data_IF_552688768111
#
_entry.id   IF_552688768111
#
_cell.length_a   1.000
_cell.length_b   1.000
_cell.length_c   1.000
_cell.angle_alpha   90.00
_cell.angle_beta   90.00
_cell.angle_gamma   90.00
#
_symmetry.space_group_name_H-M   'P 1'
#
loop_
_entity.id
_entity.type
_entity.pdbx_description
1 polymer ?
#
# COMPACT_ATOMS: atom_id res chain seq x y z
N UNK A 1 -49.52 -46.30 -22.86
CA UNK A 1 -48.11 -46.23 -22.42
C UNK A 1 -47.44 -44.81 -22.94
N UNK A 2 -47.24 -44.17 -21.91
CA UNK A 2 -46.47 -42.82 -22.29
C UNK A 2 -45.05 -43.12 -22.37
N UNK A 3 -44.00 -42.80 -23.31
CA UNK A 3 -42.58 -42.93 -23.45
C UNK A 3 -42.24 -41.11 -22.30
N UNK A 4 -41.27 -42.00 -21.48
CA UNK A 4 -40.28 -41.04 -20.37
C UNK A 4 -39.46 -40.15 -21.29
N UNK A 5 -39.45 -38.82 -21.19
CA UNK A 5 -39.01 -38.05 -21.75
C UNK A 5 -37.28 -37.81 -20.91
N UNK A 6 -36.51 -37.87 -21.68
CA UNK A 6 -34.98 -38.06 -21.36
C UNK A 6 -34.82 -36.78 -21.76
N UNK A 7 -34.32 -36.01 -20.07
CA UNK A 7 -33.75 -35.19 -19.49
C UNK A 7 -32.18 -34.84 -19.59
N UNK A 8 -31.50 -34.20 -20.67
CA UNK A 8 -30.01 -34.30 -20.62
C UNK A 8 -29.19 -33.61 -19.65
N UNK A 9 -28.64 -33.85 -19.48
CA UNK A 9 -27.72 -33.34 -18.34
C UNK A 9 -26.44 -32.09 -18.76
N UNK A 10 -27.05 -31.06 -18.70
CA UNK A 10 -25.90 -29.79 -19.33
C UNK A 10 -24.68 -30.15 -18.47
N UNK A 11 -23.44 -30.36 -19.31
CA UNK A 11 -22.34 -30.07 -18.34
C UNK A 11 -22.13 -28.44 -17.30
N UNK A 12 -21.67 -28.44 -16.16
CA UNK A 12 -21.33 -27.36 -15.44
C UNK A 12 -20.21 -26.54 -15.99
N UNK A 13 -20.26 -25.68 -15.77
CA UNK A 13 -19.57 -24.28 -16.01
C UNK A 13 -18.23 -24.29 -15.61
N UNK A 14 -17.44 -24.20 -16.49
CA UNK A 14 -16.00 -24.36 -15.56
C UNK A 14 -15.97 -23.00 -14.14
N UNK A 15 -15.31 -23.82 -13.34
CA UNK A 15 -15.01 -22.82 -12.44
C UNK A 15 -14.23 -21.92 -12.43
N UNK A 16 -14.51 -20.49 -11.82
CA UNK A 16 -13.38 -19.46 -11.84
C UNK A 16 -12.01 -19.68 -11.59
N UNK A 17 -11.16 -19.23 -12.54
CA UNK A 17 -9.97 -19.36 -12.55
C UNK A 17 -9.27 -18.82 -11.30
N UNK A 18 -8.98 -19.40 -9.97
CA UNK A 18 -8.33 -18.56 -8.48
C UNK A 18 -7.03 -18.69 -9.24
N UNK A 19 -6.61 -17.91 -8.84
CA UNK A 19 -4.58 -17.27 -8.90
C UNK A 19 -4.29 -18.25 -8.06
N UNK A 20 -3.08 -18.84 -8.97
CA UNK A 20 -2.84 -20.44 -8.06
C UNK A 20 -1.86 -19.24 -6.70
N UNK A 21 -1.92 -20.05 -5.42
CA UNK A 21 -1.35 -18.97 -4.69
C UNK A 21 0.82 -18.96 -4.84
N UNK A 22 1.00 -17.68 -4.59
CA UNK A 22 2.18 -17.31 -4.43
C UNK A 22 3.13 -18.68 -4.29
N UNK A 23 4.39 -18.49 -4.88
CA UNK A 23 5.06 -19.66 -4.08
C UNK A 23 5.37 -19.55 -2.78
N UNK A 24 5.88 -20.26 -1.25
CA UNK A 24 6.22 -20.02 -0.60
C UNK A 24 7.30 -19.53 -0.37
N UNK A 25 7.69 -18.17 -0.38
CA UNK A 25 8.76 -17.13 -0.33
C UNK A 25 9.59 -17.32 1.35
N UNK A 26 11.18 -17.78 1.25
CA UNK A 26 11.44 -17.64 2.10
C UNK A 26 11.66 -15.85 2.87
N UNK A 27 11.13 -15.86 3.67
CA UNK A 27 10.88 -14.47 4.04
C UNK A 27 10.46 -13.85 5.19
N UNK A 28 10.34 -13.10 6.23
CA UNK A 28 9.63 -12.83 7.45
C UNK A 28 8.34 -12.29 6.89
N UNK A 29 7.64 -12.55 7.90
CA UNK A 29 5.99 -12.04 7.27
C UNK A 29 5.81 -10.98 9.19
N UNK A 30 5.32 -9.95 8.58
CA UNK A 30 4.50 -8.88 9.61
C UNK A 30 3.06 -8.70 9.29
N UNK A 31 2.34 -9.54 9.89
CA UNK A 31 0.83 -9.80 10.06
C UNK A 31 0.36 -8.78 10.77
N UNK A 32 -0.93 -7.84 10.32
CA UNK A 32 -1.77 -6.93 11.40
C UNK A 32 -2.87 -7.39 11.19
N UNK A 33 -3.51 -7.78 12.62
CA UNK A 33 -4.75 -8.59 12.75
C UNK A 33 -5.83 -7.39 12.49
N UNK A 34 -7.30 -7.88 12.34
CA UNK A 34 -8.29 -6.65 12.13
C UNK A 34 -8.48 -5.89 13.34
N UNK A 35 -8.75 -4.83 13.20
CA UNK A 35 -8.55 -3.71 14.24
C UNK A 35 -7.70 -2.81 13.67
N UNK A 36 -7.84 -1.38 14.06
CA UNK A 36 -7.15 0.17 13.83
C UNK A 36 -6.31 -0.21 14.33
N UNK A 37 -4.82 0.55 13.47
CA UNK A 37 -3.65 0.68 13.98
C UNK A 37 -2.85 2.01 13.91
N UNK A 38 -3.10 2.71 14.76
CA UNK A 38 -2.14 3.91 14.38
C UNK A 38 -0.88 3.46 14.37
N UNK A 39 0.07 4.22 13.44
CA UNK A 39 1.09 4.66 13.42
C UNK A 39 1.78 5.37 12.49
N UNK A 40 3.15 5.76 13.30
CA UNK A 40 4.10 6.58 12.05
C UNK A 40 4.27 6.13 11.10
N UNK A 41 5.35 7.00 10.34
CA UNK A 41 6.46 6.14 9.29
C UNK A 41 6.88 5.01 9.52
N UNK A 42 6.91 3.92 8.98
CA UNK A 42 8.39 3.25 9.49
C UNK A 42 8.27 2.26 8.12
N UNK A 43 10.00 1.65 8.53
CA UNK A 43 10.36 1.16 7.49
C UNK A 43 9.55 -0.01 6.77
N UNK A 44 9.84 -1.18 5.35
CA UNK A 44 10.27 -2.25 5.29
C UNK A 44 11.83 -2.66 5.11
N UNK A 45 12.30 -3.93 5.12
CA UNK A 45 13.33 -4.85 4.72
C UNK A 45 13.02 -5.38 3.57
N UNK A 46 14.00 -5.76 2.99
CA UNK A 46 13.93 -7.03 1.69
C UNK A 46 13.20 -8.31 2.53
N UNK A 47 13.11 -9.31 1.78
CA UNK A 47 12.01 -10.15 1.86
C UNK A 47 11.25 -10.37 3.17
N UNK A 48 10.52 -9.01 3.32
CA UNK A 48 9.06 -9.18 4.02
C UNK A 48 8.08 -9.51 3.42
N UNK A 49 6.99 -9.94 3.75
CA UNK A 49 5.66 -9.66 3.42
C UNK A 49 5.03 -9.32 4.78
N UNK A 50 3.94 -7.76 4.32
CA UNK A 50 3.17 -6.89 4.94
C UNK A 50 2.18 -7.65 4.40
N UNK A 51 1.15 -8.24 5.62
CA UNK A 51 0.35 -8.78 5.44
C UNK A 51 -1.16 -8.43 6.20
N UNK A 52 -2.42 -7.82 5.89
CA UNK A 52 -3.44 -6.81 6.41
C UNK A 52 -4.76 -8.29 6.46
N UNK A 53 -5.26 -8.52 7.54
CA UNK A 53 -6.31 -9.14 7.82
C UNK A 53 -7.64 -8.32 7.51
N UNK A 54 -8.75 -9.41 6.77
CA UNK A 54 -9.89 -8.35 6.72
C UNK A 54 -10.44 -7.50 8.10
N UNK A 55 -11.02 -6.29 7.90
CA UNK A 55 -11.42 -5.40 8.68
C UNK A 55 -10.11 -4.70 9.34
N UNK A 56 -8.63 -5.09 8.83
CA UNK A 56 -7.48 -4.01 9.34
C UNK A 56 -7.33 -2.72 9.21
N UNK A 57 -7.09 -1.96 9.53
CA UNK A 57 -6.80 -0.18 9.02
C UNK A 57 -5.70 0.04 9.81
N UNK A 58 -5.07 0.13 8.85
CA UNK A 58 -3.16 1.00 9.32
C UNK A 58 -3.96 2.42 8.94
N UNK A 59 -3.13 3.44 10.03
CA UNK A 59 -3.74 4.77 9.99
C UNK A 59 -2.69 5.17 10.45
N UNK A 60 -2.59 6.38 9.22
CA UNK A 60 -1.36 7.39 9.33
C UNK A 60 -1.40 8.56 10.29
N UNK A 61 -0.73 8.43 11.39
CA UNK A 61 -0.91 10.04 12.25
C UNK A 61 -0.48 10.88 11.55
N UNK A 62 -1.73 11.81 12.27
CA UNK A 62 -1.79 13.05 11.80
C UNK A 62 -0.22 14.46 12.42
N UNK A 63 0.43 13.93 13.16
CA UNK A 63 1.61 14.96 14.02
C UNK A 63 2.28 14.75 12.27
N UNK A 64 2.09 16.06 12.39
CA UNK A 64 3.80 16.24 11.03
C UNK A 64 4.80 15.36 11.66
N UNK A 65 5.30 15.43 13.36
CA UNK A 65 6.49 14.98 13.44
C UNK A 65 6.34 13.92 13.50
N UNK A 66 5.73 12.97 13.50
CA UNK A 66 5.50 11.36 13.04
C UNK A 66 6.23 11.36 11.84
N UNK A 67 5.87 12.43 10.75
CA UNK A 67 6.57 12.32 9.32
C UNK A 67 8.02 12.62 9.19
N UNK A 68 9.15 11.90 9.55
CA UNK A 68 10.76 11.98 8.93
C UNK A 68 10.94 13.27 7.52
N UNK A 69 11.19 14.54 7.49
CA UNK A 69 11.39 15.15 6.66
C UNK A 69 12.91 14.18 6.03
N UNK A 70 12.99 14.28 4.55
CA UNK A 70 13.87 13.10 3.76
C UNK A 70 13.84 14.32 2.64
N UNK A 71 15.31 14.44 2.05
CA UNK A 71 15.27 14.96 0.94
C UNK A 71 14.51 15.25 -0.63
N UNK A 72 14.75 15.82 -1.43
CA UNK A 72 13.27 15.65 -2.26
C UNK A 72 13.83 14.23 -3.44
N UNK A 73 12.58 13.78 -4.31
CA UNK A 73 12.78 13.01 -4.91
C UNK A 73 13.99 13.27 -6.00
N UNK A 74 14.93 12.05 -5.78
CA UNK A 74 16.13 12.15 -7.34
C UNK A 74 15.50 12.66 -8.35
N UNK A 75 14.20 12.21 -9.12
CA UNK A 75 13.88 12.62 -10.06
C UNK A 75 13.79 14.12 -10.41
N UNK A 76 13.20 15.51 -9.82
CA UNK A 76 12.49 16.13 -9.92
C UNK A 76 13.60 16.93 -9.18
N UNK A 77 14.48 16.97 -8.31
CA UNK A 77 15.40 17.77 -7.32
C UNK A 77 14.60 19.22 -6.25
N UNK A 78 13.25 18.75 -6.15
CA UNK A 78 12.59 19.60 -5.23
C UNK A 78 11.36 18.86 -4.90
N UNK A 79 11.20 19.37 -4.14
CA UNK A 79 9.24 18.90 -3.53
C UNK A 79 8.36 19.44 -4.56
N UNK A 80 7.01 18.55 -4.19
CA UNK A 80 6.34 18.80 -5.64
C UNK A 80 5.31 20.11 -5.53
N UNK A 81 5.32 20.06 -4.28
CA UNK A 81 4.02 20.93 -3.50
C UNK A 81 4.96 22.02 -3.29
N UNK A 82 6.50 22.02 -2.41
CA UNK A 82 7.03 23.51 -2.01
C UNK A 82 7.92 22.91 -2.37
N UNK A 83 9.26 24.20 -2.30
CA UNK A 83 10.56 23.87 -3.07
C UNK A 83 11.42 23.25 -1.51
N UNK A 84 12.33 22.30 -1.99
CA UNK A 84 13.13 21.61 -0.65
C UNK A 84 12.62 20.11 -0.45
N UNK A 85 12.87 19.91 0.99
CA UNK A 85 12.54 19.21 1.36
C UNK A 85 10.79 18.55 1.19
N UNK A 86 10.44 17.25 1.87
CA UNK A 86 9.56 16.54 1.50
C UNK A 86 9.33 15.68 3.19
N UNK A 87 8.08 15.35 3.44
CA UNK A 87 7.67 14.16 4.37
C UNK A 87 7.75 12.56 3.61
N UNK A 88 8.18 11.83 4.61
CA UNK A 88 8.43 10.70 4.40
C UNK A 88 7.19 9.72 4.48
N UNK A 89 7.05 8.85 3.61
CA UNK A 89 5.92 8.25 3.13
C UNK A 89 5.56 7.79 4.40
N UNK A 90 4.39 7.15 4.24
CA UNK A 90 4.05 6.19 5.52
C UNK A 90 4.35 5.15 5.67
N UNK A 91 3.86 4.15 4.62
CA UNK A 91 4.70 2.90 4.49
C UNK A 91 6.02 3.33 3.49
N UNK A 92 6.98 2.59 3.92
CA UNK A 92 8.46 3.27 3.40
C UNK A 92 9.62 2.43 3.08
N UNK A 93 10.09 2.45 1.73
CA UNK A 93 11.18 1.12 1.65
C UNK A 93 12.11 1.43 0.47
N UNK A 94 13.34 1.33 0.71
CA UNK A 94 14.21 2.12 -0.58
C UNK A 94 15.49 0.68 -0.46
N UNK A 95 16.21 0.65 -1.66
CA UNK A 95 17.22 -0.46 -1.79
C UNK A 95 16.53 -1.76 -1.59
N UNK A 96 15.44 -2.28 -1.05
CA UNK A 96 14.73 -3.24 -1.11
C UNK A 96 14.48 -4.45 -2.07
N UNK A 97 15.12 -5.79 -2.30
CA UNK A 97 14.55 -7.00 -3.30
C UNK A 97 13.22 -7.88 -1.79
N UNK A 98 12.87 -8.05 -2.83
CA UNK A 98 11.25 -9.53 -2.57
C UNK A 98 10.73 -8.93 -1.57
N UNK A 99 9.97 -7.79 -1.96
CA UNK A 99 8.63 -7.00 -0.71
C UNK A 99 7.57 -7.53 -1.39
N UNK A 100 6.89 -7.77 -0.19
CA UNK A 100 5.17 -7.79 -0.15
C UNK A 100 4.21 -7.38 0.62
N UNK A 101 3.46 -6.01 -0.17
CA UNK A 101 2.55 -5.41 0.67
C UNK A 101 0.96 -6.59 0.10
N UNK A 102 0.56 -6.99 1.09
CA UNK A 102 -0.75 -7.76 0.81
C UNK A 102 -1.82 -7.92 1.85
N UNK A 103 -2.99 -8.49 1.62
CA UNK A 103 -3.59 -8.55 2.55
C UNK A 103 -5.15 -9.47 1.87
N UNK A 104 -6.37 -9.48 3.56
CA UNK A 104 -7.73 -9.87 2.82
C UNK A 104 -8.95 -8.46 2.69
N UNK A 105 -8.26 -7.71 1.80
CA UNK A 105 -8.78 -6.63 1.84
C UNK A 105 -8.66 -5.46 2.73
N UNK A 106 -7.40 -5.40 3.60
CA UNK A 106 -7.34 -4.74 4.69
C UNK A 106 -7.30 -3.44 3.89
N UNK A 107 -7.26 -2.57 5.03
CA UNK A 107 -7.13 -0.78 4.70
C UNK A 107 -5.67 -0.15 5.05
N UNK A 108 -5.35 0.65 4.18
CA UNK A 108 -4.11 2.03 4.74
C UNK A 108 -4.32 3.06 3.90
N UNK A 109 -4.95 3.79 5.60
CA UNK A 109 -5.74 4.89 6.02
C UNK A 109 -4.67 6.09 5.91
N UNK A 110 -4.25 7.22 5.39
CA UNK A 110 -3.62 8.33 5.23
C UNK A 110 -4.08 9.55 6.28
N UNK A 111 -4.84 9.29 6.33
CA UNK A 111 -6.03 10.72 7.08
C UNK A 111 -5.18 11.98 6.32
N UNK A 112 -5.14 12.20 4.72
CA UNK A 112 -4.88 13.07 4.13
C UNK A 112 -5.52 14.52 4.35
N UNK A 113 -6.83 14.61 5.20
CA UNK A 113 -7.40 15.95 5.25
C UNK A 113 -6.79 16.73 6.03
N UNK A 114 -6.07 16.77 6.94
CA UNK A 114 -5.08 17.20 7.63
C UNK A 114 -3.93 18.07 7.10
N UNK A 115 -3.52 17.14 5.48
CA UNK A 115 -2.50 17.45 4.62
C UNK A 115 -3.28 18.83 3.62
N UNK A 116 -4.36 18.06 2.84
CA UNK A 116 -4.96 18.98 1.93
C UNK A 116 -5.45 20.68 2.20
N UNK A 117 -6.08 20.51 3.84
CA UNK A 117 -6.22 21.93 4.12
C UNK A 117 -4.47 22.53 4.75
N UNK A 118 -3.92 22.02 4.83
CA UNK A 118 -2.55 22.72 5.06
C UNK A 118 -2.04 23.25 3.56
N UNK A 119 -2.04 22.58 2.63
CA UNK A 119 -1.72 22.80 1.33
C UNK A 119 -2.64 23.66 0.48
N UNK A 120 -3.69 24.11 0.94
CA UNK A 120 -4.98 25.03 0.32
C UNK A 120 -4.80 26.32 1.24
N UNK A 121 -4.43 26.05 2.76
CA UNK A 121 -4.18 27.46 3.83
C UNK A 121 -2.69 28.02 3.30
N UNK A 122 -1.47 27.26 2.59
CA UNK A 122 -0.34 27.91 2.54
C UNK A 122 0.31 27.77 3.87
N UNK A 123 -0.08 26.44 4.58
CA UNK A 123 1.01 26.12 5.86
C UNK A 123 1.73 24.78 6.18
N UNK A 124 1.85 24.14 4.83
CA UNK A 124 2.87 23.23 4.89
C UNK A 124 4.42 23.79 5.19
N UNK A 125 5.12 23.59 5.95
CA UNK A 125 6.46 23.53 5.33
C UNK A 125 7.13 22.70 4.57
N UNK A 126 6.46 21.41 4.87
CA UNK A 126 7.50 20.82 3.76
C UNK A 126 6.26 19.60 2.69
N UNK A 127 5.95 19.34 1.50
CA UNK A 127 5.92 18.89 0.81
C UNK A 127 5.03 17.72 1.69
N UNK A 128 3.56 17.38 1.53
CA UNK A 128 2.84 16.17 2.08
C UNK A 128 3.35 14.83 1.71
N UNK A 129 3.56 13.81 2.96
CA UNK A 129 3.98 12.02 2.26
C UNK A 129 3.16 11.90 1.27
N UNK A 130 3.75 10.73 1.18
CA UNK A 130 2.99 10.12 0.03
C UNK A 130 2.25 8.59 1.05
N UNK A 131 1.63 7.95 0.61
CA UNK A 131 1.22 6.82 1.50
C UNK A 131 1.86 5.53 1.38
N UNK A 132 2.64 5.06 0.45
CA UNK A 132 3.36 3.96 0.31
C UNK A 132 4.13 4.46 -1.41
N UNK A 133 5.64 4.45 -0.60
CA UNK A 133 6.75 4.83 -1.46
C UNK A 133 8.02 3.50 -1.17
N UNK A 134 7.83 2.83 -2.52
CA UNK A 134 9.07 2.19 -3.03
C UNK A 134 10.44 2.41 -3.51
N UNK A 135 11.55 2.82 -3.45
CA UNK A 135 12.74 3.66 -3.74
C UNK A 135 13.88 2.48 -4.22
N UNK A 136 14.24 2.22 -5.04
CA UNK A 136 15.50 1.53 -6.29
C UNK A 136 15.57 0.00 -5.65
N UNK A 137 14.04 -0.44 -5.80
CA UNK A 137 13.68 -1.74 -5.08
C UNK A 137 13.16 -2.55 -6.12
N UNK A 138 13.47 -3.92 -6.08
CA UNK A 138 13.14 -4.81 -7.09
C UNK A 138 12.35 -6.08 -6.71
N UNK A 139 11.18 -6.84 -7.51
CA UNK A 139 10.48 -7.40 -6.98
C UNK A 139 9.60 -6.93 -5.62
N UNK A 140 9.03 -5.74 -5.87
CA UNK A 140 7.86 -5.82 -5.43
C UNK A 140 6.75 -5.90 -5.67
N UNK A 141 5.72 -6.55 -4.54
CA UNK A 141 4.54 -7.10 -5.18
C UNK A 141 3.46 -6.18 -4.15
N UNK A 142 2.36 -5.35 -4.83
CA UNK A 142 1.23 -4.96 -3.52
C UNK A 142 -0.18 -5.23 -4.32
N UNK A 143 -0.96 -5.67 -3.33
CA UNK A 143 -1.87 -6.77 -4.27
C UNK A 143 -2.79 -6.63 -2.88
N UNK A 144 -4.43 -6.94 -3.46
CA UNK A 144 -6.02 -7.02 -2.29
C UNK A 144 -5.48 -6.10 -0.95
N UNK A 145 -5.36 -4.90 -1.67
CA UNK A 145 -5.44 -3.81 -0.55
C UNK A 145 -6.31 -2.75 -0.69
N UNK A 146 -7.05 -1.69 0.28
CA UNK A 146 -7.54 -0.94 0.39
C UNK A 146 -6.79 0.34 0.38
N UNK A 147 -6.67 1.74 -0.53
CA UNK A 147 -5.91 2.69 0.24
C UNK A 147 -6.62 3.63 -0.27
N UNK A 148 -6.67 4.73 0.91
CA UNK A 148 -8.12 6.10 1.42
C UNK A 148 -6.92 6.85 2.25
N UNK A 149 -7.93 8.11 1.70
CA UNK A 149 -7.31 9.37 2.04
C UNK A 149 -5.86 9.10 1.94
N UNK A 150 -5.21 9.19 0.74
CA UNK A 150 -3.65 9.42 0.65
C UNK A 150 -3.27 11.28 0.98
N UNK A 151 -2.50 11.57 1.98
CA UNK A 151 -1.95 12.96 1.81
C UNK A 151 -1.05 13.58 0.48
N UNK A 152 -0.63 12.37 -0.05
CA UNK A 152 -1.03 13.00 -1.71
C UNK A 152 -0.70 11.67 -2.77
N UNK A 153 0.41 11.19 -3.23
CA UNK A 153 0.55 10.11 -3.84
C UNK A 153 0.34 8.63 -2.96
N UNK A 154 -0.58 8.04 -3.59
CA UNK A 154 -1.33 6.67 -2.64
C UNK A 154 -0.13 5.40 -2.59
N UNK A 155 0.55 5.66 -4.45
CA UNK A 155 1.46 3.85 -4.57
C UNK A 155 2.44 4.84 -5.16
N UNK A 156 3.76 5.00 -5.09
CA UNK A 156 4.68 5.26 -5.54
C UNK A 156 5.75 4.42 -5.69
N UNK A 157 6.26 4.07 -6.79
CA UNK A 157 7.30 3.11 -7.14
C UNK A 157 8.45 4.50 -7.87
N UNK A 158 9.67 3.92 -7.17
CA UNK A 158 10.53 5.15 -8.08
C UNK A 158 11.73 4.67 -8.32
N UNK A 159 12.34 4.55 -9.45
CA UNK A 159 13.49 3.46 -9.75
C UNK A 159 12.99 1.85 -9.43
N UNK A 160 11.79 1.42 -9.52
CA UNK A 160 11.70 0.37 -8.82
C UNK A 160 11.52 -0.55 -9.89
N UNK A 161 11.80 -2.13 -10.08
CA UNK A 161 11.88 -3.39 -10.88
C UNK A 161 11.07 -4.05 -10.31
#
# INVERSE_FOLDING_TARGET
MASPSESADLPLPPAPLQPSPPPARSGAELFVPAGKWLTDSFNLISHLTLSLDKDAVIIGSMDSKCRPVIDPLPSFGRGRELPGARHKALIFGSNLTDVVITGANGTIDGQGAIWWERFQNHTLDYTSPHLVEMMYSTEIVISNLTFVNSPFWAIHPVHSR
#
